data_IF_338924779026
#
_entry.id   IF_338924779026
#
_cell.length_a   1.000
_cell.length_b   1.000
_cell.length_c   1.000
_cell.angle_alpha   90.00
_cell.angle_beta   90.00
_cell.angle_gamma   90.00
#
_symmetry.space_group_name_H-M   'P 1'
#
loop_
_entity.id
_entity.type
_entity.pdbx_description
1 polymer ?
#
# COMPACT_ATOMS: atom_id res chain seq x y z
N UNK A 1 -47.83 -17.71 12.50
CA UNK A 1 -48.17 -16.56 11.75
C UNK A 1 -49.09 -15.51 12.36
N UNK A 2 -48.24 -15.00 12.94
CA UNK A 2 -49.03 -13.47 13.41
C UNK A 2 -48.19 -12.37 13.38
N UNK A 3 -48.92 -11.53 12.52
CA UNK A 3 -48.47 -10.30 12.25
C UNK A 3 -48.46 -9.25 13.31
N UNK A 4 -47.02 -8.68 13.01
CA UNK A 4 -47.05 -7.49 14.25
C UNK A 4 -46.73 -5.98 13.25
N UNK A 5 -47.59 -5.26 13.40
CA UNK A 5 -47.72 -3.80 12.99
C UNK A 5 -46.90 -2.49 13.46
N UNK A 6 -46.33 -2.32 12.06
CA UNK A 6 -45.57 -0.76 11.98
C UNK A 6 -45.68 -0.18 13.03
N UNK A 7 -44.91 0.66 13.75
CA UNK A 7 -45.01 1.59 14.14
C UNK A 7 -44.06 3.03 13.71
N UNK A 8 -44.19 3.94 12.86
CA UNK A 8 -44.07 4.91 12.31
C UNK A 8 -43.67 6.13 13.24
N UNK A 9 -42.37 6.07 13.68
CA UNK A 9 -42.45 7.55 14.56
C UNK A 9 -41.72 8.69 13.92
N UNK A 10 -42.67 9.53 13.51
CA UNK A 10 -42.19 10.81 12.56
C UNK A 10 -42.37 11.82 13.30
N UNK A 11 -40.80 12.50 13.55
CA UNK A 11 -40.53 13.65 14.64
C UNK A 11 -39.41 14.49 14.10
N UNK A 12 -39.36 15.17 12.73
CA UNK A 12 -39.62 16.62 13.11
C UNK A 12 -38.83 17.13 13.98
N UNK A 13 -37.89 17.42 13.07
CA UNK A 13 -36.37 18.08 14.12
C UNK A 13 -36.26 19.40 13.31
N UNK A 14 -36.52 20.31 12.98
CA UNK A 14 -36.42 21.98 12.39
C UNK A 14 -35.22 22.20 12.54
N UNK A 15 -34.51 22.77 11.13
CA UNK A 15 -34.16 23.76 10.74
C UNK A 15 -33.23 24.84 11.79
N UNK A 16 -32.18 24.70 12.09
CA UNK A 16 -31.37 25.78 11.96
C UNK A 16 -30.48 26.28 10.91
N UNK A 17 -30.66 27.17 10.24
CA UNK A 17 -29.92 27.93 9.60
C UNK A 17 -29.40 29.21 10.25
N UNK A 18 -27.93 28.90 10.40
CA UNK A 18 -27.40 29.85 11.24
C UNK A 18 -27.22 30.86 9.75
N UNK A 19 -27.67 31.64 9.87
CA UNK A 19 -26.70 32.71 8.57
C UNK A 19 -25.72 33.02 9.31
N UNK A 20 -24.63 33.10 8.07
CA UNK A 20 -23.09 33.63 8.26
C UNK A 20 -23.00 35.02 7.33
N UNK A 21 -23.06 36.10 7.83
CA UNK A 21 -22.78 37.26 7.60
C UNK A 21 -21.63 37.48 6.78
N UNK A 22 -22.12 38.02 5.22
CA UNK A 22 -21.10 38.10 4.43
C UNK A 22 -20.22 39.70 4.52
N UNK A 23 -19.40 39.52 4.91
CA UNK A 23 -18.18 40.11 4.95
C UNK A 23 -17.84 41.16 3.63
N UNK A 24 -17.78 42.56 3.48
CA UNK A 24 -17.06 42.76 2.06
C UNK A 24 -15.74 43.26 2.41
N UNK A 25 -15.04 42.63 1.57
CA UNK A 25 -13.46 43.48 2.14
C UNK A 25 -13.24 44.01 0.51
N UNK A 26 -12.85 45.23 0.42
CA UNK A 26 -12.75 46.66 -0.48
C UNK A 26 -11.47 45.89 -1.37
N UNK A 27 -11.59 46.67 -2.55
CA UNK A 27 -10.92 46.31 -3.31
C UNK A 27 -9.63 47.45 -2.72
N UNK A 28 -8.43 46.90 -3.32
CA UNK A 28 -7.08 47.37 -3.49
C UNK A 28 -6.46 46.87 -4.76
N UNK A 29 -6.64 48.54 -5.59
CA UNK A 29 -6.05 48.28 -6.85
C UNK A 29 -4.44 48.81 -6.31
N UNK A 30 -3.47 47.96 -7.06
CA UNK A 30 -2.33 47.73 -6.84
C UNK A 30 -1.92 47.55 -8.43
N UNK A 31 -1.37 48.34 -9.09
CA UNK A 31 -0.06 47.84 -10.04
C UNK A 31 0.14 46.80 -10.96
N UNK A 32 0.04 47.05 -12.08
CA UNK A 32 0.42 46.31 -13.25
C UNK A 32 2.25 46.52 -13.12
N UNK A 33 2.90 45.67 -12.51
CA UNK A 33 4.24 44.72 -13.03
C UNK A 33 4.72 44.18 -13.95
N UNK A 34 5.03 44.42 -15.20
CA UNK A 34 5.39 44.05 -16.77
C UNK A 34 6.51 42.74 -16.49
N UNK A 35 5.93 41.73 -16.20
CA UNK A 35 7.49 40.78 -15.98
C UNK A 35 7.70 40.30 -17.52
N UNK A 36 9.19 39.87 -17.81
CA UNK A 36 9.65 39.71 -18.98
C UNK A 36 9.04 38.49 -18.81
N UNK A 37 8.53 38.12 -20.30
CA UNK A 37 8.11 36.84 -21.10
C UNK A 37 9.01 36.19 -21.37
N UNK A 38 9.94 34.77 -20.36
CA UNK A 38 11.12 34.30 -21.14
C UNK A 38 10.29 33.01 -21.85
N UNK A 39 9.97 33.01 -22.74
CA UNK A 39 9.54 31.97 -24.29
C UNK A 39 10.68 31.09 -23.78
N UNK A 40 10.40 30.11 -22.37
CA UNK A 40 10.92 28.82 -22.71
C UNK A 40 9.97 27.80 -23.61
N UNK A 41 10.78 27.85 -25.16
CA UNK A 41 10.37 26.85 -25.80
C UNK A 41 10.28 25.49 -25.09
N UNK A 42 9.11 25.14 -25.65
CA UNK A 42 8.78 23.57 -24.90
C UNK A 42 9.87 22.62 -25.90
N UNK A 43 10.60 22.21 -24.19
CA UNK A 43 11.26 20.87 -24.54
C UNK A 43 10.82 20.17 -25.31
N UNK A 44 10.59 19.80 -26.71
CA UNK A 44 10.29 18.51 -27.33
C UNK A 44 11.12 17.56 -26.52
N UNK A 45 10.42 16.43 -26.18
CA UNK A 45 10.32 15.50 -25.72
C UNK A 45 11.29 14.41 -26.56
N UNK A 46 12.32 14.39 -26.56
CA UNK A 46 13.35 13.53 -27.72
C UNK A 46 12.92 12.25 -28.42
N UNK A 47 12.26 12.40 -29.55
CA UNK A 47 11.86 10.97 -30.36
C UNK A 47 12.80 10.10 -30.43
N UNK A 48 13.10 9.11 -29.89
CA UNK A 48 14.33 8.11 -29.74
C UNK A 48 13.98 7.39 -28.44
N UNK A 49 13.32 7.38 -27.45
CA UNK A 49 13.49 6.19 -26.54
C UNK A 49 12.23 5.37 -26.89
N UNK A 50 13.15 3.71 -27.65
CA UNK A 50 11.96 3.07 -27.85
C UNK A 50 11.84 2.54 -26.66
N UNK A 51 9.90 1.96 -26.95
CA UNK A 51 9.53 2.05 -26.18
C UNK A 51 10.33 0.62 -25.33
N UNK A 52 10.96 0.32 -24.27
CA UNK A 52 11.17 -0.54 -23.56
C UNK A 52 10.21 -1.19 -23.25
N UNK A 53 10.62 -2.53 -23.98
CA UNK A 53 9.30 -3.28 -23.69
C UNK A 53 9.58 -3.99 -22.16
N UNK A 54 8.41 -3.69 -21.35
CA UNK A 54 7.97 -4.10 -19.99
C UNK A 54 8.84 -5.51 -19.50
N UNK A 55 8.71 -6.68 -20.10
CA UNK A 55 8.91 -7.71 -19.82
C UNK A 55 10.78 -7.64 -20.04
N UNK A 56 11.07 -6.63 -20.50
CA UNK A 56 12.51 -6.33 -20.17
C UNK A 56 13.19 -5.71 -19.13
N UNK A 57 12.60 -4.81 -18.35
CA UNK A 57 12.66 -3.52 -17.19
C UNK A 57 12.70 -4.37 -15.88
N UNK A 58 11.86 -5.34 -15.48
CA UNK A 58 11.61 -5.64 -14.06
C UNK A 58 10.58 -7.06 -14.40
N UNK A 59 11.07 -8.22 -13.83
CA UNK A 59 10.22 -9.56 -13.94
C UNK A 59 9.76 -10.04 -12.55
N UNK A 60 8.63 -9.90 -11.99
CA UNK A 60 7.98 -10.92 -10.94
C UNK A 60 8.48 -12.48 -10.94
N UNK A 61 9.43 -12.51 -10.04
CA UNK A 61 9.60 -14.36 -9.50
C UNK A 61 8.50 -14.92 -8.75
N UNK A 62 8.55 -14.72 -7.96
CA UNK A 62 7.66 -15.11 -6.60
C UNK A 62 7.31 -14.47 -5.89
N UNK A 63 6.26 -14.12 -5.35
CA UNK A 63 5.21 -13.75 -4.39
C UNK A 63 4.77 -14.83 -2.98
N UNK A 64 5.29 -14.69 -2.10
CA UNK A 64 5.23 -15.55 -0.86
C UNK A 64 4.10 -14.33 0.16
N UNK A 65 3.50 -14.38 0.52
CA UNK A 65 2.78 -13.61 2.26
C UNK A 65 1.32 -14.16 2.81
N UNK A 66 1.19 -15.29 2.41
CA UNK A 66 -0.68 -15.36 2.75
C UNK A 66 -0.49 -16.91 3.52
N UNK A 67 -1.42 -17.05 4.55
CA UNK A 67 -1.50 -18.31 5.07
C UNK A 67 0.12 -18.62 6.15
N UNK A 68 0.02 -19.85 6.95
CA UNK A 68 1.09 -19.73 8.03
C UNK A 68 2.60 -19.83 7.19
N UNK A 69 2.79 -19.59 5.94
CA UNK A 69 4.02 -19.71 5.38
C UNK A 69 4.57 -18.21 5.33
N UNK A 70 3.87 -17.01 5.55
CA UNK A 70 3.71 -15.86 5.71
C UNK A 70 4.13 -15.42 6.78
N UNK A 71 4.28 -16.04 8.26
CA UNK A 71 4.13 -15.92 9.62
C UNK A 71 5.71 -15.82 9.81
N UNK A 72 6.53 -14.90 10.27
CA UNK A 72 8.17 -14.81 10.74
C UNK A 72 7.68 -14.08 12.18
N UNK A 73 8.74 -14.63 13.09
CA UNK A 73 8.96 -14.18 14.26
C UNK A 73 9.45 -12.62 14.51
N UNK A 74 9.34 -12.30 15.86
CA UNK A 74 9.71 -11.18 15.79
C UNK A 74 11.31 -11.17 16.65
N UNK A 75 12.21 -10.75 15.81
CA UNK A 75 13.32 -10.92 16.27
C UNK A 75 14.32 -10.65 16.91
N UNK A 76 15.03 -10.78 17.92
CA UNK A 76 14.99 -11.27 19.34
C UNK A 76 16.68 -10.37 19.17
N UNK A 77 16.26 -9.18 19.49
CA UNK A 77 17.84 -8.38 19.61
C UNK A 77 18.37 -8.38 21.35
N UNK A 78 19.56 -8.96 21.13
CA UNK A 78 19.85 -9.70 22.51
C UNK A 78 21.19 -8.16 22.87
N UNK A 79 20.40 -7.02 23.96
CA UNK A 79 20.66 -6.05 24.14
C UNK A 79 21.27 -6.29 25.85
N UNK A 80 22.09 -6.10 26.49
CA UNK A 80 23.04 -6.49 27.84
C UNK A 80 21.81 -5.87 28.86
N UNK A 81 20.96 -5.48 28.73
CA UNK A 81 20.64 -4.66 29.91
C UNK A 81 19.01 -5.64 30.16
N UNK A 82 18.74 -6.33 30.87
CA UNK A 82 17.51 -7.14 31.29
C UNK A 82 16.07 -6.55 31.05
N UNK A 83 15.63 -7.07 29.73
CA UNK A 83 13.99 -6.58 29.63
C UNK A 83 13.50 -8.18 29.89
N UNK A 84 11.96 -8.17 30.15
CA UNK A 84 11.17 -9.39 30.38
C UNK A 84 11.31 -9.29 28.40
N UNK A 85 11.29 -10.45 27.82
CA UNK A 85 10.87 -10.54 26.51
C UNK A 85 9.71 -10.49 26.12
N UNK A 86 8.79 -9.90 25.72
CA UNK A 86 7.74 -10.21 25.54
C UNK A 86 6.76 -10.60 24.94
N UNK A 87 6.02 -11.38 24.87
CA UNK A 87 5.14 -12.64 24.24
C UNK A 87 5.39 -12.37 22.91
N UNK A 88 6.14 -13.32 22.46
CA UNK A 88 6.33 -13.79 20.79
C UNK A 88 5.03 -13.80 19.94
N UNK A 89 5.18 -12.53 19.36
CA UNK A 89 3.83 -11.89 18.40
C UNK A 89 3.90 -11.94 17.09
N UNK A 90 3.68 -12.96 16.42
CA UNK A 90 4.09 -13.28 14.87
C UNK A 90 3.84 -12.17 14.12
N UNK A 91 4.78 -11.59 12.71
CA UNK A 91 4.54 -11.38 11.79
C UNK A 91 4.02 -11.36 10.81
N UNK A 92 3.29 -11.17 9.97
CA UNK A 92 2.97 -11.49 8.65
C UNK A 92 3.94 -10.32 7.95
N UNK A 93 4.80 -11.68 7.08
CA UNK A 93 5.46 -11.06 5.99
C UNK A 93 5.43 -11.35 4.58
N UNK A 94 5.24 -10.30 3.78
CA UNK A 94 4.81 -10.40 2.60
C UNK A 94 6.88 -10.20 1.53
N UNK A 95 6.66 -11.17 1.53
CA UNK A 95 8.30 -11.31 -0.03
C UNK A 95 8.35 -11.23 -1.25
N UNK A 96 8.41 -10.75 -2.08
CA UNK A 96 8.11 -10.42 -3.67
C UNK A 96 9.88 -10.48 -3.98
N UNK A 97 10.26 -11.69 -4.98
CA UNK A 97 11.42 -11.79 -5.46
C UNK A 97 11.24 -11.39 -6.71
N UNK A 98 12.29 -10.57 -7.48
CA UNK A 98 12.04 -9.72 -8.95
C UNK A 98 13.47 -9.80 -8.66
N UNK A 99 13.70 -9.74 -10.95
CA UNK A 99 14.79 -9.79 -11.28
C UNK A 99 14.65 -8.27 -12.47
N UNK A 100 15.65 -7.63 -12.09
CA UNK A 100 16.17 -6.53 -13.50
C UNK A 100 16.91 -7.24 -14.43
N UNK A 101 16.64 -6.58 -15.64
CA UNK A 101 17.22 -6.22 -16.92
C UNK A 101 18.99 -5.66 -16.97
N UNK A 102 18.11 -4.33 -17.31
CA UNK A 102 18.72 -2.89 -17.12
C UNK A 102 20.09 -3.22 -16.49
N UNK A 103 21.26 -2.64 -16.80
CA UNK A 103 22.19 -2.30 -16.06
C UNK A 103 22.24 -1.66 -14.42
N UNK A 104 21.77 -0.38 -14.76
CA UNK A 104 20.73 0.46 -13.51
C UNK A 104 19.67 0.37 -13.98
N UNK A 105 18.77 0.79 -12.80
CA UNK A 105 17.23 1.06 -12.81
C UNK A 105 17.09 2.52 -12.13
N UNK A 106 16.81 3.16 -12.28
CA UNK A 106 16.87 4.56 -11.27
C UNK A 106 15.63 4.68 -10.59
N UNK A 107 14.45 4.09 -10.62
CA UNK A 107 13.17 3.84 -9.57
C UNK A 107 12.30 2.78 -10.62
N UNK A 108 11.84 2.10 -9.07
CA UNK A 108 11.09 1.57 -9.18
C UNK A 108 10.05 1.53 -8.16
N UNK A 109 8.63 1.80 -8.00
CA UNK A 109 7.51 1.88 -7.10
C UNK A 109 6.96 0.41 -6.90
N UNK A 110 6.98 -0.35 -6.13
CA UNK A 110 6.17 -1.56 -5.40
C UNK A 110 4.58 -0.91 -4.63
N UNK A 111 3.44 -1.14 -5.13
CA UNK A 111 2.41 -1.26 -4.90
C UNK A 111 1.60 -2.13 -4.44
N UNK A 112 1.95 -2.81 -3.51
CA UNK A 112 1.21 -3.31 -2.01
C UNK A 112 -0.43 -3.32 -2.13
N UNK A 113 -0.97 -4.71 -2.17
CA UNK A 113 -2.52 -4.75 -2.07
C UNK A 113 -2.74 -6.36 -1.11
N UNK A 114 -3.00 -5.87 0.47
CA UNK A 114 -3.32 -7.32 1.14
C UNK A 114 -4.69 -7.46 2.08
N UNK A 115 -5.14 -8.58 1.44
CA UNK A 115 -6.70 -8.33 2.56
C UNK A 115 -6.32 -9.75 3.39
N UNK A 116 -6.76 -9.40 4.52
CA UNK A 116 -6.86 -10.56 5.82
C UNK A 116 -8.25 -10.30 6.29
N UNK A 117 -8.50 -11.72 6.50
CA UNK A 117 -10.25 -11.82 6.69
C UNK A 117 -10.36 -12.28 8.19
N UNK A 118 -11.14 -11.89 8.83
CA UNK A 118 -11.72 -12.31 10.28
C UNK A 118 -13.13 -12.99 10.26
N UNK A 119 -13.46 -13.67 11.29
CA UNK A 119 -14.90 -13.56 12.03
C UNK A 119 -15.53 -12.84 12.70
N UNK A 120 -15.64 -11.60 12.91
CA UNK A 120 -16.37 -10.48 13.73
C UNK A 120 -17.71 -10.87 14.14
N UNK A 121 -18.56 -11.12 14.96
CA UNK A 121 -19.68 -11.28 15.35
C UNK A 121 -20.67 -12.15 14.82
N UNK A 122 -19.82 -13.70 14.09
CA UNK A 122 -20.20 -14.39 13.03
C UNK A 122 -20.32 -13.88 11.38
N UNK A 123 -20.17 -12.79 11.56
CA UNK A 123 -20.00 -12.35 9.92
C UNK A 123 -18.24 -12.13 9.95
N UNK A 124 -18.54 -12.70 8.26
CA UNK A 124 -16.93 -12.64 7.47
C UNK A 124 -16.72 -10.78 7.02
N UNK A 125 -15.60 -10.62 7.68
CA UNK A 125 -15.25 -9.07 7.31
C UNK A 125 -13.73 -9.24 6.91
N UNK A 126 -13.58 -8.38 5.75
CA UNK A 126 -12.08 -8.54 5.07
C UNK A 126 -11.86 -6.99 5.54
N UNK A 127 -10.24 -7.06 6.21
CA UNK A 127 -9.49 -5.54 5.81
C UNK A 127 -8.35 -5.46 4.91
N UNK A 128 -8.42 -4.52 4.05
CA UNK A 128 -8.21 -4.18 3.19
C UNK A 128 -7.14 -3.23 3.27
N UNK A 129 -5.42 -3.71 2.72
CA UNK A 129 -4.55 -2.56 3.42
C UNK A 129 -3.67 -2.40 2.03
N UNK A 130 -3.40 -1.38 1.85
CA UNK A 130 -2.52 -0.69 0.80
C UNK A 130 -1.14 0.23 1.11
N UNK A 131 -0.49 -0.34 0.88
CA UNK A 131 0.84 0.52 0.77
C UNK A 131 2.21 0.58 -0.43
N UNK A 132 2.72 1.44 -0.43
CA UNK A 132 3.44 1.78 -1.54
C UNK A 132 5.12 2.12 -1.05
N UNK A 133 5.97 1.34 -1.76
CA UNK A 133 7.51 0.83 -1.28
C UNK A 133 8.50 1.36 -2.75
N UNK A 134 9.15 2.37 -2.59
CA UNK A 134 10.10 2.97 -3.91
C UNK A 134 11.55 2.51 -3.61
N UNK A 135 12.26 1.94 -4.70
CA UNK A 135 13.50 1.85 -4.49
C UNK A 135 14.30 2.26 -5.85
N UNK A 136 15.41 3.18 -5.29
CA UNK A 136 15.80 3.97 -6.06
C UNK A 136 17.46 2.88 -6.54
N UNK A 137 18.09 3.78 -7.87
CA UNK A 137 19.62 2.91 -8.29
C UNK A 137 19.84 1.38 -8.03
N UNK A 138 19.08 0.53 -8.38
CA UNK A 138 18.76 -0.80 -8.53
C UNK A 138 19.66 -1.36 -9.54
N UNK A 139 20.93 -1.96 -9.70
CA UNK A 139 21.62 -2.70 -10.17
C UNK A 139 20.88 -4.31 -10.74
N UNK A 140 21.26 -4.30 -12.11
CA UNK A 140 20.75 -5.75 -12.83
C UNK A 140 21.25 -6.79 -11.63
N UNK A 141 19.96 -7.77 -11.62
CA UNK A 141 20.34 -8.87 -10.79
C UNK A 141 18.94 -9.61 -10.76
N UNK A 142 19.13 -10.54 -10.27
CA UNK A 142 18.22 -12.15 -10.47
C UNK A 142 17.49 -12.24 -9.09
N UNK A 143 18.04 -11.31 -7.55
CA UNK A 143 17.65 -11.74 -6.47
C UNK A 143 17.05 -11.01 -5.81
N UNK A 144 16.69 -10.28 -6.21
CA UNK A 144 16.33 -8.67 -5.55
C UNK A 144 14.88 -9.30 -4.77
N UNK A 145 14.64 -8.40 -3.61
CA UNK A 145 14.05 -8.79 -2.96
C UNK A 145 13.26 -7.71 -2.06
N UNK A 146 12.02 -7.46 -2.47
CA UNK A 146 11.35 -6.76 -1.51
C UNK A 146 10.18 -6.96 -0.61
N UNK A 147 10.43 -6.70 0.76
CA UNK A 147 9.61 -7.26 1.98
C UNK A 147 8.75 -6.13 2.48
N UNK A 148 7.44 -6.42 2.89
CA UNK A 148 6.48 -5.40 3.64
C UNK A 148 5.98 -6.50 4.69
N UNK A 149 5.59 -5.62 6.08
CA UNK A 149 5.34 -6.52 7.13
C UNK A 149 3.54 -6.13 7.97
N UNK A 150 3.05 -6.86 7.93
CA UNK A 150 1.64 -6.56 8.61
C UNK A 150 1.96 -6.70 10.06
N UNK A 151 1.38 -5.70 11.15
CA UNK A 151 1.83 -5.46 12.37
C UNK A 151 0.92 -6.65 13.14
N UNK A 152 1.56 -6.89 14.28
CA UNK A 152 0.90 -8.46 14.79
C UNK A 152 -0.56 -8.26 15.46
N UNK A 153 -0.17 -6.88 16.18
CA UNK A 153 -1.51 -6.21 16.39
C UNK A 153 -2.77 -6.65 15.23
N UNK A 154 -2.54 -6.14 14.13
CA UNK A 154 -3.36 -6.14 12.97
C UNK A 154 -3.81 -7.63 12.52
N UNK A 155 -3.01 -8.49 12.74
CA UNK A 155 -3.06 -9.79 12.49
C UNK A 155 -3.96 -10.56 13.31
N UNK A 156 -3.90 -10.00 14.89
CA UNK A 156 -4.36 -11.19 15.97
C UNK A 156 -6.07 -10.29 15.68
N UNK A 157 -6.02 -8.80 15.41
CA UNK A 157 -7.77 -8.59 15.51
C UNK A 157 -8.11 -8.61 14.37
N UNK A 158 -7.44 -8.42 12.87
CA UNK A 158 -8.28 -8.59 11.39
C UNK A 158 -7.84 -10.34 11.06
N UNK A 159 -7.34 -11.06 11.46
CA UNK A 159 -6.89 -12.42 11.26
C UNK A 159 -5.50 -12.38 9.76
N UNK A 160 -5.18 -13.82 9.67
CA UNK A 160 -4.10 -13.98 8.82
C UNK A 160 -4.77 -13.17 6.98
N UNK A 161 -3.20 -12.83 6.85
CA UNK A 161 -3.65 -12.59 5.30
C UNK A 161 -3.99 -13.17 4.31
N UNK A 162 -5.22 -13.12 3.71
CA UNK A 162 -6.18 -14.38 2.82
C UNK A 162 -5.74 -14.12 1.33
N UNK A 163 -5.00 -12.91 0.57
CA UNK A 163 -5.05 -13.11 -0.32
C UNK A 163 -3.58 -11.43 -0.52
N UNK A 164 -2.71 -11.32 -1.33
CA UNK A 164 -2.26 -10.31 -1.18
C UNK A 164 -1.91 -10.29 -3.26
N UNK A 165 -1.60 -9.09 -3.18
CA UNK A 165 -1.66 -8.09 -4.78
C UNK A 165 -0.43 -7.07 -4.97
N UNK A 166 0.65 -7.30 -6.39
CA UNK A 166 2.00 -6.11 -5.95
C UNK A 166 1.31 -5.86 -7.78
N UNK A 167 1.57 -4.39 -7.93
CA UNK A 167 2.29 -3.80 -8.91
C UNK A 167 3.45 -3.06 -9.31
N UNK A 168 4.31 -3.59 -9.77
CA UNK A 168 5.39 -2.61 -9.79
C UNK A 168 5.42 -1.63 -11.22
N UNK A 169 5.73 -0.50 -10.90
CA UNK A 169 6.17 0.65 -11.46
C UNK A 169 7.06 0.64 -11.94
N UNK A 170 7.34 1.28 -13.68
CA UNK A 170 8.34 1.88 -13.95
C UNK A 170 8.25 3.27 -14.36
N UNK A 171 8.58 4.52 -14.03
CA UNK A 171 8.51 5.73 -14.69
C UNK A 171 7.26 6.07 -14.49
N UNK A 172 6.26 5.81 -13.62
CA UNK A 172 4.80 5.53 -13.53
C UNK A 172 3.62 4.84 -14.61
N UNK A 173 4.56 3.75 -14.83
CA UNK A 173 3.97 2.55 -16.18
C UNK A 173 4.12 2.01 -15.38
N UNK A 174 2.55 0.84 -14.66
CA UNK A 174 2.78 -0.60 -14.17
C UNK A 174 3.19 -1.67 -15.80
N UNK A 175 4.75 -2.26 -15.55
CA UNK A 175 5.56 -3.12 -15.66
C UNK A 175 4.79 -4.44 -15.87
N UNK A 176 4.67 -4.61 -14.52
CA UNK A 176 4.27 -6.45 -14.14
C UNK A 176 3.21 -6.14 -12.62
N UNK A 177 2.92 -7.56 -12.56
CA UNK A 177 1.87 -7.28 -11.78
C UNK A 177 1.56 -9.13 -11.05
N UNK A 178 1.76 -9.23 -9.73
CA UNK A 178 1.74 -10.93 -9.84
C UNK A 178 0.64 -10.85 -8.03
N UNK A 179 0.08 -12.19 -7.77
CA UNK A 179 -0.79 -12.26 -6.78
C UNK A 179 -1.06 -13.55 -6.31
N UNK A 180 -1.03 -13.90 -5.15
CA UNK A 180 -1.33 -14.74 -4.44
C UNK A 180 -2.45 -14.63 -3.64
N UNK A 181 -3.07 -15.92 -3.19
CA UNK A 181 -4.03 -15.85 -2.62
C UNK A 181 -4.57 -17.52 -1.90
N UNK A 182 -5.19 -17.76 -0.73
CA UNK A 182 -5.23 -19.00 -0.33
C UNK A 182 -6.73 -19.43 -1.13
N UNK A 183 -7.51 -18.49 -1.45
CA UNK A 183 -8.28 -18.98 -2.03
C UNK A 183 -8.81 -18.19 -3.37
N UNK A 184 -9.55 -18.88 -4.52
CA UNK A 184 -9.54 -17.96 -5.71
C UNK A 184 -10.31 -16.81 -5.43
N UNK A 185 -9.90 -15.24 -6.17
CA UNK A 185 -10.61 -14.46 -6.29
C UNK A 185 -10.66 -13.93 -7.85
N UNK A 186 -11.44 -12.91 -8.20
CA UNK A 186 -11.45 -12.48 -8.65
C UNK A 186 -10.17 -11.72 -9.83
N UNK A 187 -9.80 -12.12 -11.28
CA UNK A 187 -8.82 -11.37 -11.56
C UNK A 187 -8.92 -9.61 -11.24
N UNK A 188 -7.15 -9.28 -11.03
CA UNK A 188 -7.18 -8.45 -10.63
C UNK A 188 -8.17 -7.45 -9.46
N UNK A 189 -8.33 -8.56 -8.31
CA UNK A 189 -9.67 -8.55 -7.43
C UNK A 189 -8.78 -7.08 -6.22
N UNK A 190 -7.72 -6.84 -6.07
CA UNK A 190 -7.50 -5.22 -5.44
C UNK A 190 -7.46 -4.01 -6.48
N UNK A 191 -8.05 -4.45 -7.46
CA UNK A 191 -8.99 -2.99 -8.64
C UNK A 191 -10.20 -3.15 -8.44
N UNK A 192 -10.87 -4.16 -8.37
CA UNK A 192 -12.54 -4.51 -8.59
C UNK A 192 -13.48 -3.74 -7.49
N UNK A 193 -14.27 -2.69 -7.38
CA UNK A 193 -14.83 -2.26 -6.63
C UNK A 193 -16.05 -3.05 -5.82
N UNK A 194 -16.21 -4.39 -5.97
CA UNK A 194 -17.07 -5.60 -5.40
C UNK A 194 -16.34 -5.74 -4.93
N UNK A 195 -15.15 -6.16 -4.54
CA UNK A 195 -14.16 -6.45 -3.36
C UNK A 195 -13.70 -5.44 -2.25
N UNK A 196 -13.14 -4.07 -2.73
CA UNK A 196 -12.38 -3.13 -2.36
C UNK A 196 -13.35 -2.44 -1.81
N UNK A 197 -14.35 -2.12 -2.31
CA UNK A 197 -15.79 -0.93 -1.36
C UNK A 197 -16.94 -1.98 -1.17
N UNK A 198 -16.77 -3.53 -0.77
CA UNK A 198 -17.65 -3.93 -0.30
C UNK A 198 -18.06 -3.67 0.91
N UNK A 199 -19.49 -3.71 1.83
CA UNK A 199 -20.14 -3.54 2.96
C UNK A 199 -18.96 -4.50 4.09
N UNK A 200 -18.57 -5.46 3.42
CA UNK A 200 -18.09 -6.75 4.56
C UNK A 200 -16.28 -6.02 4.43
N UNK A 201 -15.79 -5.27 3.70
CA UNK A 201 -14.34 -5.16 3.18
C UNK A 201 -14.10 -3.41 4.30
N UNK A 202 -13.04 -2.99 5.32
CA UNK A 202 -13.09 -1.99 5.65
C UNK A 202 -11.80 -1.95 5.29
N UNK A 203 -11.30 -0.98 4.64
CA UNK A 203 -9.98 -0.58 4.19
C UNK A 203 -8.82 0.10 5.23
N UNK A 204 -7.72 -0.09 5.72
CA UNK A 204 -7.02 0.29 6.71
C UNK A 204 -5.82 0.44 6.38
N UNK A 205 -5.42 1.82 6.79
CA UNK A 205 -4.20 2.23 6.49
C UNK A 205 -2.93 2.17 7.62
N UNK A 206 -1.97 2.37 7.26
CA UNK A 206 -0.74 2.41 8.35
C UNK A 206 -0.32 1.12 8.59
N UNK A 207 -1.23 -0.23 8.66
CA UNK A 207 -0.70 -1.24 9.12
C UNK A 207 0.55 -2.13 8.31
N UNK A 208 0.02 -2.11 6.98
CA UNK A 208 1.74 -2.45 6.16
C UNK A 208 2.53 -2.02 5.99
N UNK A 209 3.52 -2.08 6.68
CA UNK A 209 5.12 -1.79 6.93
C UNK A 209 6.00 -1.96 5.91
N UNK A 210 7.03 -1.00 5.45
CA UNK A 210 8.18 -1.47 4.95
C UNK A 210 8.82 -1.75 6.01
N UNK A 211 9.93 -2.19 5.60
CA UNK A 211 10.85 -3.37 6.04
C UNK A 211 12.01 -2.12 7.61
N UNK A 212 12.10 -0.94 7.08
CA UNK A 212 12.95 0.12 7.38
C UNK A 212 11.92 0.76 8.41
N UNK A 213 10.85 0.47 8.11
CA UNK A 213 9.53 1.03 9.74
C UNK A 213 9.23 -0.55 10.42
N UNK A 214 9.98 -1.54 10.34
CA UNK A 214 9.72 -2.76 11.18
C UNK A 214 11.05 -3.12 11.77
N UNK A 215 10.90 -4.06 13.30
CA UNK A 215 11.68 -4.09 14.00
C UNK A 215 12.81 -5.40 13.04
N UNK A 216 12.41 -5.33 11.74
CA UNK A 216 13.35 -6.49 11.39
C UNK A 216 14.42 -5.47 9.99
N UNK A 217 14.02 -4.26 10.68
CA UNK A 217 15.21 -3.16 10.02
C UNK A 217 16.69 -3.53 9.85
N UNK A 218 17.13 -3.48 11.18
CA UNK A 218 18.39 -3.79 11.69
C UNK A 218 18.96 -5.32 11.64
N UNK A 219 18.03 -6.73 10.84
CA UNK A 219 18.82 -7.57 10.29
C UNK A 219 19.05 -7.43 8.65
N UNK A 220 20.14 -8.06 8.61
CA UNK A 220 20.20 -7.55 7.15
C UNK A 220 19.44 -9.12 6.41
N UNK A 221 18.83 -8.90 5.63
CA UNK A 221 18.15 -9.88 4.27
C UNK A 221 18.96 -9.96 3.63
N UNK A 222 18.60 -11.04 3.04
CA UNK A 222 19.44 -11.68 1.67
C UNK A 222 19.02 -10.46 0.47
N UNK A 223 20.44 -9.64 0.23
CA UNK A 223 20.69 -9.14 -0.72
C UNK A 223 19.55 -8.02 -1.06
N UNK A 224 18.97 -7.02 -0.04
CA UNK A 224 18.31 -5.66 -0.13
C UNK A 224 19.40 -4.89 0.24
N UNK A 225 19.19 -4.01 -0.75
CA UNK A 225 19.97 -2.52 -1.35
C UNK A 225 19.32 -1.83 -0.09
N UNK A 226 20.30 -0.89 0.36
CA UNK A 226 19.89 -0.05 1.18
C UNK A 226 18.84 0.78 1.15
N UNK A 227 17.77 0.67 2.08
CA UNK A 227 17.18 1.65 1.28
C UNK A 227 17.05 3.19 2.14
N UNK A 228 17.68 4.05 1.24
CA UNK A 228 17.90 5.03 2.10
C UNK A 228 16.41 6.11 2.34
N UNK A 229 15.96 6.06 3.95
CA UNK A 229 14.96 7.07 3.71
C UNK A 229 15.20 8.93 3.60
N UNK A 230 14.77 9.42 2.08
CA UNK A 230 14.96 10.47 2.56
C UNK A 230 13.88 11.49 2.89
#
# INVERSE_FOLDING_TARGET
MKYFKMSACLILCLLFFVAVPCGKVAAQQGRSARGPQTTTKGVALQPGVKALNPDQIVKLRKLSGVGRRGFVKNPEYRTSIGGTVGVDKDWSQITLEYATAPEWVDDLTFQFYAVSVAMIEGVKTYSFYKSAVRYSDIERGVNHTCTMFLRPSAVKRFGELFAVAVEVSFKGMVVDEMTEETQKMPPKWWKDPTVVENPTTVAREGYLLNRAQSPFALISGPNEGFEFIR
#
